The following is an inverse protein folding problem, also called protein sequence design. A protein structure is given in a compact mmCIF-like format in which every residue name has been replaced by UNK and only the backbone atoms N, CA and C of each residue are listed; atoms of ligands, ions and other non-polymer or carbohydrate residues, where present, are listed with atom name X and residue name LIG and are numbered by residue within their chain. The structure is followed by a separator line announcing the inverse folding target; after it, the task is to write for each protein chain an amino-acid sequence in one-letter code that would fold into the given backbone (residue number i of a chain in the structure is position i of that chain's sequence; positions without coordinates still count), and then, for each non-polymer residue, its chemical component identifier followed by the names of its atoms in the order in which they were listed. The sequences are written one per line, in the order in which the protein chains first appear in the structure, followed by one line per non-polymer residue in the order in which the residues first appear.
data_IF_415943705087
#
_entry.id   IF_415943705087
#
_cell.length_a   1.000
_cell.length_b   1.000
_cell.length_c   1.000
_cell.angle_alpha   90.00
_cell.angle_beta   90.00
_cell.angle_gamma   90.00
#
_symmetry.space_group_name_H-M   'P 1'
#
loop_
_entity.id
_entity.type
_entity.pdbx_description
1 polymer ?
#
# COMPACT_ATOMS: atom_id res chain seq x y z
N UNK A 1 -7.47 -9.80 13.30
CA UNK A 1 -6.65 -9.29 14.66
C UNK A 1 -7.07 -9.75 16.31
N UNK A 2 -5.50 -9.90 16.18
CA UNK A 2 -5.34 -10.90 17.38
C UNK A 2 -4.33 -10.47 17.96
N UNK A 3 -4.07 -9.01 18.59
CA UNK A 3 -3.20 -8.82 19.64
C UNK A 3 -2.38 -10.03 20.42
N UNK A 4 -1.10 -9.02 20.24
CA UNK A 4 -0.19 -10.00 21.34
C UNK A 4 0.58 -8.73 21.97
N UNK A 5 0.17 -7.48 22.62
CA UNK A 5 0.07 -7.14 23.87
C UNK A 5 1.81 -6.74 24.13
N UNK A 6 2.34 -5.75 24.22
CA UNK A 6 2.78 -5.18 25.45
C UNK A 6 1.62 -3.56 25.37
N UNK A 7 1.59 -3.45 26.36
CA UNK A 7 -0.08 -2.39 26.93
C UNK A 7 -1.24 -2.35 26.30
N UNK A 8 -2.46 -2.69 27.61
CA UNK A 8 -3.51 -2.78 27.44
C UNK A 8 -4.04 -1.49 27.57
N UNK A 9 -3.96 -0.75 26.07
CA UNK A 9 -5.22 0.23 26.12
C UNK A 9 -6.09 -0.49 25.44
N UNK A 10 -7.52 -0.50 25.28
CA UNK A 10 -8.24 -0.81 25.17
C UNK A 10 -8.55 0.39 23.44
N UNK A 11 -8.35 -0.48 22.77
CA UNK A 11 -8.83 -0.07 21.44
C UNK A 11 -9.66 -0.38 20.98
N UNK A 12 -10.75 0.74 20.98
CA UNK A 12 -12.19 0.53 20.41
C UNK A 12 -12.05 0.72 19.41
N UNK A 13 -12.09 -0.11 17.93
CA UNK A 13 -12.33 -0.38 16.75
C UNK A 13 -13.13 -0.50 15.67
N UNK A 14 -14.40 -0.09 15.28
CA UNK A 14 -15.42 -0.22 14.74
C UNK A 14 -14.85 0.18 13.13
N UNK A 15 -14.79 -1.50 12.23
CA UNK A 15 -15.16 -1.26 11.34
C UNK A 15 -16.52 -2.11 10.87
N UNK A 16 -17.31 -1.34 9.80
CA UNK A 16 -18.66 -1.51 8.91
C UNK A 16 -18.30 -1.23 7.31
N UNK A 17 -18.59 -2.62 7.07
CA UNK A 17 -18.49 -2.67 5.36
C UNK A 17 -19.75 -2.90 5.02
N UNK A 18 -20.62 -2.01 3.84
CA UNK A 18 -21.60 -2.58 3.44
C UNK A 18 -21.23 -2.45 1.77
N UNK A 19 -22.03 -3.36 1.32
CA UNK A 19 -21.33 -3.86 -0.01
C UNK A 19 -23.16 -3.37 -0.95
N UNK A 20 -22.63 -2.27 -1.85
CA UNK A 20 -23.53 -1.85 -2.29
C UNK A 20 -23.52 -2.54 -4.15
N UNK A 21 -24.38 -2.39 -5.48
CA UNK A 21 -24.48 -3.26 -6.30
C UNK A 21 -22.69 -2.95 -7.26
N UNK A 22 -22.23 -0.90 -7.38
CA UNK A 22 -21.61 -0.72 -7.84
C UNK A 22 -20.04 -0.42 -6.90
N UNK A 23 -20.83 -0.25 -5.72
CA UNK A 23 -19.61 0.76 -4.57
C UNK A 23 -19.51 -0.52 -3.52
N UNK A 24 -18.58 -0.01 -2.82
CA UNK A 24 -17.89 -0.57 -1.46
C UNK A 24 -18.22 0.66 0.07
N UNK A 25 -18.81 0.82 0.77
CA UNK A 25 -18.56 1.43 1.31
C UNK A 25 -18.06 0.75 2.97
N UNK A 26 -17.35 1.50 3.39
CA UNK A 26 -16.59 1.38 4.32
C UNK A 26 -16.56 2.31 5.47
N UNK A 27 -16.29 2.30 7.05
CA UNK A 27 -16.59 3.06 7.73
C UNK A 27 -15.85 2.67 9.00
N UNK A 28 -14.79 3.03 9.26
CA UNK A 28 -13.82 2.74 10.04
C UNK A 28 -13.54 3.51 11.23
N UNK A 29 -14.00 3.52 13.06
CA UNK A 29 -13.25 4.51 13.46
C UNK A 29 -13.08 3.87 14.79
N UNK A 30 -12.05 4.83 15.22
CA UNK A 30 -10.51 3.86 16.32
C UNK A 30 -10.78 4.95 17.59
N UNK A 31 -10.73 4.47 18.63
CA UNK A 31 -10.36 5.34 19.57
C UNK A 31 -9.60 4.31 20.83
N UNK A 32 -8.18 4.59 21.29
CA UNK A 32 -7.43 5.20 20.67
C UNK A 32 -6.82 4.94 19.12
N UNK A 33 -6.49 5.64 18.12
CA UNK A 33 -5.66 5.05 16.82
C UNK A 33 -4.38 4.74 17.00
N UNK A 34 -4.03 3.78 16.40
CA UNK A 34 -2.14 3.73 15.84
C UNK A 34 -2.07 3.95 14.36
N UNK A 35 -1.30 4.51 14.35
CA UNK A 35 -0.92 5.17 13.29
C UNK A 35 0.63 4.89 13.26
N UNK A 36 1.06 3.89 11.62
CA UNK A 36 2.24 3.90 11.48
C UNK A 36 3.10 4.89 10.26
N UNK A 37 4.03 5.87 10.70
CA UNK A 37 4.33 5.97 9.45
C UNK A 37 5.22 5.54 8.45
N UNK A 38 4.73 5.26 7.12
CA UNK A 38 5.81 4.43 6.37
C UNK A 38 7.29 5.03 5.89
N UNK A 39 7.27 6.50 6.15
CA UNK A 39 8.98 6.93 5.73
C UNK A 39 9.63 6.69 7.24
N UNK A 40 9.48 6.75 8.47
CA UNK A 40 10.19 6.64 9.58
C UNK A 40 9.96 5.31 9.97
N UNK A 41 9.12 4.04 9.87
CA UNK A 41 8.23 3.33 10.57
C UNK A 41 7.88 3.98 11.89
N UNK A 42 7.82 5.05 12.78
CA UNK A 42 7.53 5.46 13.72
C UNK A 42 5.99 5.31 13.73
N UNK A 43 5.87 4.73 15.18
CA UNK A 43 3.91 4.82 15.36
C UNK A 43 3.64 5.73 16.52
N UNK A 44 2.82 6.29 15.99
CA UNK A 44 1.87 7.60 16.48
C UNK A 44 0.19 7.15 16.93
N UNK A 45 0.28 7.80 18.31
CA UNK A 45 -0.93 7.67 18.89
C UNK A 45 -1.83 8.61 18.52
N UNK A 46 -2.99 8.27 17.78
CA UNK A 46 -3.80 9.40 17.61
C UNK A 46 -5.53 9.06 18.78
N UNK A 47 -5.81 10.42 19.53
CA UNK A 47 -7.02 9.98 20.11
C UNK A 47 -7.85 9.43 19.69
N UNK A 48 -8.42 10.25 18.31
CA UNK A 48 -9.17 9.56 17.69
C UNK A 48 -9.18 9.72 16.22
N UNK A 49 -9.56 9.25 15.50
CA UNK A 49 -9.50 9.09 14.11
C UNK A 49 -10.96 8.15 13.30
N UNK A 50 -11.58 8.73 12.46
CA UNK A 50 -12.69 8.41 11.84
C UNK A 50 -12.63 8.39 10.49
N UNK A 51 -12.55 7.31 9.58
CA UNK A 51 -12.54 7.16 8.15
C UNK A 51 -13.59 6.81 7.63
N UNK A 52 -14.38 7.46 6.35
CA UNK A 52 -15.60 7.25 5.61
C UNK A 52 -14.78 6.95 4.24
N UNK A 53 -15.08 5.45 3.55
CA UNK A 53 -14.35 5.45 2.40
C UNK A 53 -15.49 5.20 1.64
N UNK A 54 -15.34 5.18 0.20
CA UNK A 54 -16.61 4.58 -1.32
C UNK A 54 -15.59 4.70 -2.02
N UNK A 55 -15.48 3.36 -2.19
CA UNK A 55 -15.10 3.05 -3.16
C UNK A 55 -15.65 2.31 -4.81
N UNK A 56 -15.39 2.49 -5.86
CA UNK A 56 -16.01 1.54 -6.72
C UNK A 56 -15.49 -0.10 -6.95
N UNK A 57 -16.03 -0.88 -7.44
CA UNK A 57 -15.76 -2.32 -7.43
C UNK A 57 -14.78 -2.39 -8.14
N UNK A 58 -13.60 -3.06 -7.72
CA UNK A 58 -12.81 -3.52 -8.50
C UNK A 58 -12.93 -3.94 -10.06
N UNK A 59 -12.87 -3.34 -11.36
CA UNK A 59 -13.14 -4.57 -12.43
C UNK A 59 -11.82 -4.91 -13.08
N UNK A 60 -11.52 -5.89 -13.40
CA UNK A 60 -10.34 -6.19 -14.45
C UNK A 60 -9.68 -5.67 -15.25
N UNK A 61 -10.23 -4.60 -15.68
CA UNK A 61 -10.14 -3.20 -16.55
C UNK A 61 -10.87 -2.35 -16.23
N UNK A 62 -10.76 -1.19 -16.58
CA UNK A 62 -11.93 0.26 -16.21
C UNK A 62 -11.12 1.25 -15.26
N UNK A 63 -12.15 2.12 -15.40
CA UNK A 63 -12.98 3.28 -14.63
C UNK A 63 -11.99 2.63 -13.09
N UNK A 64 -12.43 3.45 -12.00
CA UNK A 64 -12.03 3.22 -10.99
C UNK A 64 -12.20 4.53 -10.35
N UNK A 65 -12.75 4.68 -8.62
CA UNK A 65 -12.92 5.84 -8.50
C UNK A 65 -12.71 5.55 -6.54
N UNK A 66 -12.09 6.11 -5.90
CA UNK A 66 -12.03 6.06 -4.44
C UNK A 66 -12.43 7.60 -3.66
N UNK A 67 -13.54 7.82 -2.71
CA UNK A 67 -14.17 8.79 -2.13
C UNK A 67 -13.95 8.79 -0.69
N UNK A 68 -12.83 9.19 -0.08
CA UNK A 68 -12.42 9.27 1.11
C UNK A 68 -13.21 10.50 2.09
N UNK A 69 -13.64 10.26 3.53
CA UNK A 69 -13.33 11.68 4.17
C UNK A 69 -13.10 10.69 5.83
N UNK A 70 -12.05 11.88 5.68
CA UNK A 70 -10.96 11.39 7.03
C UNK A 70 -11.35 12.94 8.03
N UNK A 71 -11.46 12.43 9.58
CA UNK A 71 -11.58 13.00 10.97
C UNK A 71 -10.74 12.50 11.44
N UNK A 72 -9.79 13.52 12.28
CA UNK A 72 -8.37 13.16 13.03
C UNK A 72 -9.36 14.00 14.14
N UNK A 73 -9.01 13.59 15.77
CA UNK A 73 -9.38 14.68 16.75
C UNK A 73 -8.03 14.55 17.77
N UNK A 74 -7.74 15.26 18.39
CA UNK A 74 -6.60 15.07 19.33
C UNK A 74 -5.23 15.42 18.66
N UNK A 75 -4.37 15.70 19.53
CA UNK A 75 -3.25 16.17 19.14
C UNK A 75 -2.76 14.40 19.46
N UNK A 76 -1.69 14.40 18.23
CA UNK A 76 -0.94 13.01 18.07
C UNK A 76 0.30 13.03 18.71
N UNK A 77 0.61 11.75 19.17
CA UNK A 77 1.78 11.67 20.60
C UNK A 77 2.34 10.39 20.13
N UNK A 78 3.86 10.43 19.65
CA UNK A 78 4.85 9.43 19.27
C UNK A 78 4.74 8.22 20.42
N UNK A 79 3.95 6.86 19.78
CA UNK A 79 4.33 5.80 20.30
C UNK A 79 5.51 5.55 20.48
N UNK A 80 5.55 4.74 22.31
CA UNK A 80 7.37 5.23 23.27
C UNK A 80 8.15 5.59 21.87
N UNK A 81 7.95 6.90 21.74
CA UNK A 81 9.45 7.72 21.27
C UNK A 81 9.50 9.34 21.52
N UNK A 82 10.42 9.90 21.30
CA UNK A 82 11.48 11.19 21.51
C UNK A 82 10.54 12.47 21.45
N UNK A 83 9.71 13.09 22.54
CA UNK A 83 8.96 14.22 22.11
C UNK A 83 9.16 15.45 21.37
N UNK A 84 10.16 15.45 20.93
CA UNK A 84 10.75 16.41 19.58
C UNK A 84 10.55 15.65 18.01
N UNK A 85 9.84 14.52 18.30
CA UNK A 85 10.15 14.45 16.35
C UNK A 85 8.31 14.98 15.94
N UNK A 86 9.13 15.30 14.57
CA UNK A 86 7.97 16.27 13.73
C UNK A 86 7.00 15.54 13.77
N UNK A 87 5.79 15.80 13.90
CA UNK A 87 4.67 15.10 13.63
C UNK A 87 4.00 15.13 11.77
N UNK A 88 3.43 14.05 11.66
CA UNK A 88 3.40 14.23 10.02
C UNK A 88 2.24 15.24 9.85
N UNK A 89 1.98 15.94 8.80
CA UNK A 89 1.50 16.47 8.80
C UNK A 89 -0.57 16.17 8.83
N UNK A 90 -0.60 15.44 8.10
CA UNK A 90 -1.96 14.58 7.99
C UNK A 90 -2.37 13.91 8.86
N UNK A 91 -1.57 13.62 10.18
CA UNK A 91 -2.32 13.59 11.86
C UNK A 91 -3.24 14.38 12.42
N UNK A 92 -2.81 15.73 11.79
CA UNK A 92 -3.04 17.07 12.91
C UNK A 92 -4.71 16.99 13.10
N UNK A 93 -5.10 17.29 13.77
CA UNK A 93 -6.65 17.32 13.67
C UNK A 93 -7.10 17.99 12.63
N UNK A 94 -8.36 17.76 12.71
CA UNK A 94 -9.12 18.42 11.15
C UNK A 94 -9.94 17.86 10.40
N UNK A 95 -10.44 17.79 9.72
CA UNK A 95 -11.32 16.97 8.23
C UNK A 95 -10.69 16.95 6.90
N UNK A 96 -10.44 15.88 6.05
CA UNK A 96 -9.99 15.91 5.27
C UNK A 96 -10.58 15.22 4.57
N UNK A 97 -11.10 15.46 2.89
CA UNK A 97 -11.32 15.20 2.22
C UNK A 97 -10.79 14.53 1.12
N UNK A 98 -10.94 13.35 0.38
CA UNK A 98 -9.86 12.43 -0.69
C UNK A 98 -10.67 12.34 -1.71
N UNK A 99 -10.66 12.57 -3.05
CA UNK A 99 -10.80 11.67 -4.31
C UNK A 99 -9.60 11.37 -4.88
N UNK A 100 -9.98 10.06 -5.49
CA UNK A 100 -9.29 9.62 -6.53
C UNK A 100 -10.04 8.98 -7.67
N UNK A 101 -9.39 9.32 -9.08
CA UNK A 101 -9.90 8.79 -9.66
C UNK A 101 -8.67 7.76 -10.81
N UNK A 102 -8.67 6.62 -11.16
CA UNK A 102 -8.09 5.52 -11.82
C UNK A 102 -8.46 4.83 -13.38
N UNK A 103 -7.57 4.79 -13.89
CA UNK A 103 -8.10 3.78 -15.19
C UNK A 103 -6.95 2.76 -14.73
N UNK A 104 -7.45 1.32 -14.52
CA UNK A 104 -6.23 0.21 -14.59
C UNK A 104 -6.51 -0.57 -16.35
N UNK A 105 -5.58 -1.33 -16.69
CA UNK A 105 -5.57 -2.03 -17.31
C UNK A 105 -4.76 -2.92 -17.05
N UNK A 106 -5.44 -4.52 -17.09
CA UNK A 106 -4.72 -5.75 -16.95
C UNK A 106 -4.55 -6.40 -17.96
N UNK A 107 -3.60 -6.98 -18.42
CA UNK A 107 -3.46 -7.71 -19.95
C UNK A 107 -2.96 -9.33 -19.09
N UNK A 108 -3.75 -10.33 -19.20
CA UNK A 108 -3.16 -11.30 -18.77
C UNK A 108 -2.68 -12.03 -20.88
N UNK A 109 -0.99 -12.24 -20.26
CA UNK A 109 -0.24 -12.75 -20.86
C UNK A 109 -0.30 -13.96 -21.40
N UNK A 110 -0.26 -14.92 -20.38
CA UNK A 110 -0.64 -15.97 -20.51
C UNK A 110 -1.36 -16.56 -19.61
N UNK A 111 -2.47 -18.05 -19.66
CA UNK A 111 -2.90 -18.40 -18.64
C UNK A 111 -3.10 -19.93 -18.97
N UNK A 112 -3.14 -21.01 -18.36
CA UNK A 112 -2.77 -22.08 -18.86
C UNK A 112 -4.59 -22.85 -18.70
N UNK A 113 -4.38 -23.36 -20.25
CA UNK A 113 -5.72 -23.72 -20.63
C UNK A 113 -5.98 -25.37 -20.21
N UNK A 114 -4.67 -26.44 -19.55
CA UNK A 114 -4.76 -27.57 -19.30
C UNK A 114 -5.27 -28.00 -18.44
N UNK A 115 -5.86 -29.13 -18.54
CA UNK A 115 -6.99 -29.71 -18.07
C UNK A 115 -6.44 -30.24 -15.98
N UNK A 116 -7.02 -29.64 -15.05
CA UNK A 116 -6.66 -29.86 -13.72
C UNK A 116 -6.90 -31.46 -13.44
N UNK A 117 -6.37 -31.48 -12.28
CA UNK A 117 -6.28 -33.30 -12.13
C UNK A 117 -7.57 -33.90 -11.58
N UNK A 118 -8.37 -34.07 -12.49
CA UNK A 118 -9.49 -34.89 -12.20
C UNK A 118 -9.56 -35.51 -10.58
N UNK A 119 -10.71 -35.22 -10.12
CA UNK A 119 -10.86 -35.44 -8.61
C UNK A 119 -10.21 -35.16 -7.50
N UNK A 120 -9.39 -33.92 -8.03
CA UNK A 120 -8.25 -33.19 -7.02
C UNK A 120 -8.96 -31.81 -6.81
N UNK A 121 -9.33 -31.52 -5.29
CA UNK A 121 -9.61 -29.89 -5.46
C UNK A 121 -8.49 -29.29 -5.16
N UNK A 122 -8.37 -28.01 -5.67
CA UNK A 122 -6.59 -27.21 -5.15
C UNK A 122 -7.13 -26.45 -3.86
N UNK A 123 -5.83 -26.54 -3.07
CA UNK A 123 -6.40 -26.40 -1.54
C UNK A 123 -6.69 -24.58 -2.05
N UNK A 124 -6.43 -23.66 -2.78
CA UNK A 124 -7.27 -22.66 -2.81
C UNK A 124 -7.50 -22.59 -4.23
N UNK A 125 -9.55 -21.81 -4.61
CA UNK A 125 -9.90 -22.04 -5.92
C UNK A 125 -9.02 -20.94 -6.51
N UNK A 126 -9.09 -20.02 -5.55
CA UNK A 126 -8.05 -18.75 -6.35
C UNK A 126 -6.81 -18.97 -7.04
N UNK A 127 -6.21 -19.43 -6.32
CA UNK A 127 -4.83 -20.01 -6.96
C UNK A 127 -4.12 -21.33 -7.30
N UNK A 128 -5.98 -21.70 -8.64
CA UNK A 128 -5.91 -22.57 -9.03
C UNK A 128 -5.62 -22.79 -10.77
N UNK A 129 -5.04 -21.75 -10.82
CA UNK A 129 -5.45 -21.18 -12.64
C UNK A 129 -3.57 -20.21 -12.75
N UNK A 130 -2.49 -21.30 -12.97
CA UNK A 130 -1.63 -20.72 -13.63
C UNK A 130 -1.71 -19.92 -14.71
N UNK A 131 -1.20 -18.57 -14.24
CA UNK A 131 -1.39 -17.72 -15.07
C UNK A 131 -0.20 -16.58 -15.11
N UNK A 132 0.29 -15.38 -15.78
CA UNK A 132 0.90 -14.64 -16.18
C UNK A 132 0.39 -13.27 -16.34
N UNK A 133 0.14 -11.86 -15.61
CA UNK A 133 -0.66 -11.18 -15.88
C UNK A 133 0.48 -9.95 -15.83
N UNK A 134 0.24 -8.69 -16.15
CA UNK A 134 0.59 -7.26 -16.27
C UNK A 134 -0.45 -6.39 -16.03
N UNK A 135 -0.25 -5.55 -14.96
CA UNK A 135 -1.22 -4.17 -14.93
C UNK A 135 -0.31 -3.03 -14.59
N UNK A 136 -1.31 -2.27 -15.14
CA UNK A 136 -0.92 -0.79 -15.15
C UNK A 136 -1.99 -0.06 -14.73
N UNK A 137 -1.96 1.14 -13.61
CA UNK A 137 -2.79 2.08 -13.28
C UNK A 137 -2.54 3.44 -13.70
N UNK A 138 -2.99 4.38 -14.13
CA UNK A 138 -2.91 5.78 -13.74
C UNK A 138 -4.12 6.58 -13.06
N UNK A 139 -3.92 7.53 -12.82
CA UNK A 139 -4.94 8.52 -12.41
C UNK A 139 -4.33 9.24 -11.60
N UNK A 140 -5.68 10.26 -11.06
CA UNK A 140 -4.93 11.45 -10.44
C UNK A 140 -6.06 11.69 -9.04
N UNK A 141 -5.64 11.90 -7.66
CA UNK A 141 -5.60 12.16 -6.55
C UNK A 141 -5.90 13.92 -6.43
N UNK A 142 -6.89 13.89 -5.55
CA UNK A 142 -7.44 15.19 -4.71
C UNK A 142 -7.47 15.42 -3.56
N UNK A 143 -6.95 16.31 -2.95
CA UNK A 143 -7.18 16.40 -1.28
C UNK A 143 -7.84 17.48 -0.91
N UNK A 144 -9.10 17.67 0.02
CA UNK A 144 -9.36 18.93 0.66
C UNK A 144 -9.24 19.12 1.44
N UNK A 145 -8.34 19.92 2.60
CA UNK A 145 -7.89 19.76 4.43
C UNK A 145 -8.61 20.82 5.16
N UNK A 146 -9.03 20.44 5.91
CA UNK A 146 -9.70 21.70 6.23
C UNK A 146 -9.07 21.89 8.06
N UNK A 147 -8.89 22.47 8.44
CA UNK A 147 -8.17 22.60 10.28
C UNK A 147 -6.93 23.00 10.34
N UNK A 148 -6.19 22.22 11.05
CA UNK A 148 -4.42 22.46 11.61
C UNK A 148 -3.60 21.65 10.61
N UNK A 149 -4.46 20.87 9.94
CA UNK A 149 -3.27 20.35 9.35
C UNK A 149 -3.41 20.32 7.77
N UNK A 150 -4.27 21.74 7.62
CA UNK A 150 -4.29 22.75 6.69
C UNK A 150 -2.90 23.08 6.00
N UNK A 151 -2.35 23.96 7.01
CA UNK A 151 -1.53 25.29 7.39
C UNK A 151 0.34 24.68 6.78
N UNK A 152 0.08 23.13 7.60
CA UNK A 152 1.68 22.63 7.49
C UNK A 152 1.65 21.54 5.99
N UNK A 153 0.56 21.12 5.45
CA UNK A 153 0.53 20.49 4.31
C UNK A 153 0.92 21.32 3.11
N UNK A 154 0.76 22.66 2.88
CA UNK A 154 1.34 23.95 2.43
C UNK A 154 2.29 24.33 2.53
N UNK A 155 3.05 23.93 3.38
CA UNK A 155 4.50 24.18 3.54
C UNK A 155 5.28 23.10 3.16
N UNK A 156 4.86 21.69 2.87
CA UNK A 156 5.35 20.36 2.18
C UNK A 156 4.95 20.37 0.97
N UNK A 157 3.66 21.11 0.67
CA UNK A 157 3.91 21.50 -0.85
C UNK A 157 4.11 22.24 -1.74
N UNK A 158 5.04 22.97 -1.44
CA UNK A 158 5.84 24.48 -1.84
C UNK A 158 7.10 23.88 -2.47
N UNK A 159 7.72 22.57 -1.40
CA UNK A 159 8.80 22.32 -2.19
C UNK A 159 8.77 21.68 -3.30
N UNK A 160 7.54 21.07 -3.76
CA UNK A 160 6.80 20.01 -4.71
C UNK A 160 6.17 20.88 -5.77
N UNK A 161 6.13 21.02 -7.12
CA UNK A 161 5.05 21.87 -7.99
C UNK A 161 4.20 21.21 -7.86
N UNK A 162 3.76 20.77 -6.95
CA UNK A 162 2.03 19.79 -7.14
C UNK A 162 1.31 20.92 -6.58
N UNK A 163 -0.37 21.02 -7.55
CA UNK A 163 -0.95 21.78 -7.67
C UNK A 163 -1.79 22.17 -6.22
N UNK A 164 -1.43 23.54 -6.05
CA UNK A 164 -2.12 23.44 -4.23
C UNK A 164 -2.84 24.78 -3.99
N UNK A 165 -3.95 24.88 -3.75
CA UNK A 165 -5.06 26.14 -3.16
C UNK A 165 -4.49 26.40 -1.57
N UNK A 166 -4.32 27.39 -0.84
CA UNK A 166 -4.21 27.50 0.44
C UNK A 166 -5.47 29.03 0.26
N UNK A 167 -6.51 28.38 1.36
CA UNK A 167 -7.31 29.74 1.98
C UNK A 167 -6.96 29.86 3.35
N UNK A 168 -6.23 30.68 3.48
CA UNK A 168 -5.98 30.86 5.24
C UNK A 168 -6.63 31.88 6.03
N UNK A 169 -8.21 32.33 5.27
CA UNK A 169 -8.96 32.90 5.98
C UNK A 169 -9.93 31.41 6.84
N UNK A 170 -9.90 30.65 6.27
CA UNK A 170 -10.94 29.40 5.77
C UNK A 170 -10.21 28.36 6.57
N UNK A 171 -8.53 28.15 6.99
CA UNK A 171 -7.49 27.13 7.31
C UNK A 171 -7.77 25.57 6.61
N UNK A 172 -8.10 26.44 4.96
CA UNK A 172 -8.13 24.89 4.17
C UNK A 172 -7.29 24.74 3.03
N UNK A 173 -7.10 23.66 2.61
CA UNK A 173 -6.23 23.72 1.64
C UNK A 173 -6.26 22.59 0.92
N UNK A 174 -6.67 22.71 -0.54
CA UNK A 174 -6.45 21.93 -1.42
C UNK A 174 -5.45 21.31 -2.32
N UNK A 175 -5.17 20.43 -2.21
CA UNK A 175 -4.09 19.50 -3.17
C UNK A 175 -4.62 18.75 -4.45
N UNK A 176 -3.78 18.51 -5.74
CA UNK A 176 -3.36 17.63 -6.45
C UNK A 176 -2.92 16.97 -7.38
N UNK A 177 -2.37 15.70 -7.64
CA UNK A 177 -1.45 15.39 -8.16
C UNK A 177 -1.82 13.94 -9.18
N UNK A 178 -0.98 13.14 -9.95
CA UNK A 178 -1.18 12.41 -10.63
C UNK A 178 -0.31 11.21 -10.04
N UNK A 179 -0.92 10.03 -10.16
CA UNK A 179 0.12 8.74 -10.06
C UNK A 179 0.07 7.65 -10.79
N UNK A 180 0.95 6.77 -10.45
CA UNK A 180 0.93 5.90 -11.16
C UNK A 180 1.47 4.70 -11.07
N UNK A 181 1.50 3.11 -11.37
CA UNK A 181 2.09 2.10 -10.67
C UNK A 181 1.77 0.67 -11.52
N UNK A 182 2.81 0.16 -11.97
CA UNK A 182 2.89 -1.06 -12.68
C UNK A 182 2.61 -2.50 -11.93
N UNK A 183 1.98 -3.40 -12.06
CA UNK A 183 1.99 -4.78 -11.48
C UNK A 183 2.60 -5.77 -12.25
N UNK A 184 3.42 -6.98 -12.05
CA UNK A 184 3.25 -8.07 -12.56
C UNK A 184 3.43 -8.94 -12.02
N UNK A 185 2.30 -9.99 -12.15
CA UNK A 185 2.56 -11.27 -11.81
C UNK A 185 2.48 -12.82 -12.34
N UNK A 186 3.42 -13.21 -12.06
CA UNK A 186 3.62 -14.80 -12.98
C UNK A 186 3.48 -15.90 -11.91
N UNK A 187 2.52 -16.84 -11.99
CA UNK A 187 1.92 -18.03 -11.06
C UNK A 187 2.47 -19.17 -12.23
N UNK A 188 3.31 -20.33 -11.31
CA UNK A 188 3.14 -21.50 -11.99
C UNK A 188 2.70 -22.59 -10.93
N UNK A 189 2.06 -23.33 -11.36
CA UNK A 189 1.25 -24.78 -10.56
C UNK A 189 -0.33 -24.10 -10.27
N UNK A 190 -1.11 -25.39 -10.15
CA UNK A 190 -2.63 -25.13 -9.53
C UNK A 190 -2.85 -25.46 -8.59
N UNK A 191 -1.85 -26.24 -7.72
CA UNK A 191 -2.11 -25.96 -5.76
C UNK A 191 -2.90 -27.02 -5.66
N UNK A 192 -2.55 -28.20 -6.08
CA UNK A 192 -3.33 -29.33 -6.29
C UNK A 192 -2.50 -30.65 -5.71
N UNK A 193 -1.21 -30.14 -5.90
CA UNK A 193 0.03 -31.33 -5.48
C UNK A 193 0.65 -31.52 -4.02
N UNK A 194 0.75 -32.53 -3.67
CA UNK A 194 1.35 -32.29 -2.38
C UNK A 194 2.55 -31.56 -1.99
N UNK A 195 3.68 -31.34 -2.84
CA UNK A 195 4.35 -30.34 -2.39
C UNK A 195 4.73 -30.14 -3.77
N UNK A 196 5.59 -28.61 -4.00
CA UNK A 196 6.20 -27.36 -4.64
C UNK A 196 4.95 -27.48 -6.19
N UNK A 197 3.91 -27.37 -5.78
CA UNK A 197 3.04 -27.15 -7.18
C UNK A 197 3.18 -25.79 -7.17
N UNK A 198 2.81 -24.89 -6.34
CA UNK A 198 2.33 -23.67 -6.69
C UNK A 198 3.76 -22.51 -5.90
N UNK A 199 4.38 -21.88 -7.15
CA UNK A 199 5.32 -20.80 -7.31
C UNK A 199 4.57 -19.90 -7.67
N UNK A 200 4.66 -18.62 -7.24
CA UNK A 200 3.89 -17.16 -7.47
C UNK A 200 5.00 -16.16 -7.46
N UNK A 201 5.56 -15.47 -8.15
CA UNK A 201 6.26 -14.36 -8.52
C UNK A 201 5.26 -13.06 -8.69
N UNK A 202 5.32 -11.92 -7.67
CA UNK A 202 4.68 -10.47 -7.66
C UNK A 202 5.88 -9.35 -7.77
N UNK A 203 5.24 -8.62 -8.66
CA UNK A 203 6.18 -7.54 -8.44
C UNK A 203 5.65 -6.39 -8.68
N UNK A 204 5.49 -4.85 -7.82
CA UNK A 204 4.60 -3.64 -7.92
C UNK A 204 5.67 -2.80 -7.79
N UNK A 205 5.73 -1.86 -8.99
CA UNK A 205 6.50 -0.71 -8.73
C UNK A 205 5.60 0.34 -8.97
N UNK A 206 5.12 1.37 -7.73
CA UNK A 206 4.78 2.07 -7.85
C UNK A 206 5.54 3.76 -8.12
N UNK A 207 4.92 4.28 -9.28
CA UNK A 207 5.56 5.63 -9.56
C UNK A 207 5.58 7.12 -8.50
N UNK A 208 6.50 7.63 -8.20
CA UNK A 208 6.54 8.90 -7.40
C UNK A 208 5.08 9.69 -8.05
N UNK A 209 5.08 10.83 -7.26
CA UNK A 209 3.40 11.69 -7.42
C UNK A 209 4.31 12.31 -9.06
N UNK A 210 3.33 12.62 -9.61
CA UNK A 210 3.50 13.28 -11.02
C UNK A 210 4.43 14.69 -10.57
N UNK A 211 3.65 15.48 -9.71
CA UNK A 211 4.82 16.30 -9.38
C UNK A 211 5.80 16.40 -9.12
N UNK A 212 6.33 14.99 -7.53
CA UNK A 212 7.64 15.02 -7.52
C UNK A 212 8.80 14.56 -9.06
N UNK A 213 7.86 13.96 -9.76
CA UNK A 213 8.32 13.08 -11.24
C UNK A 213 8.65 14.13 -11.59
N UNK A 214 7.88 15.30 -12.41
CA UNK A 214 8.07 16.00 -12.93
C UNK A 214 9.07 17.23 -12.47
N UNK A 215 9.18 17.25 -11.17
CA UNK A 215 10.62 18.65 -10.82
C UNK A 215 11.73 17.49 -10.64
N UNK A 216 12.15 16.16 -10.12
CA UNK A 216 12.92 15.47 -10.17
C UNK A 216 14.09 15.22 -11.65
N UNK A 217 12.90 15.09 -12.82
CA UNK A 217 13.25 15.14 -13.68
C UNK A 217 13.54 16.18 -14.53
N UNK A 218 12.83 17.50 -14.28
CA UNK A 218 13.41 18.85 -14.76
C UNK A 218 15.24 19.03 -13.48
N UNK A 219 15.35 19.15 -13.26
CA UNK A 219 16.43 19.13 -11.92
C UNK A 219 17.66 17.94 -12.60
N UNK A 220 17.50 16.80 -13.13
CA UNK A 220 18.11 15.84 -13.73
C UNK A 220 18.63 16.53 -15.06
N UNK A 221 17.68 16.87 -16.04
CA UNK A 221 17.70 17.66 -17.54
C UNK A 221 19.04 18.91 -16.86
N UNK A 222 18.44 19.80 -15.46
CA UNK A 222 19.73 20.33 -16.19
C UNK A 222 20.85 20.43 -15.43
N UNK A 223 20.76 19.40 -14.38
CA UNK A 223 22.12 18.78 -14.02
C UNK A 223 22.98 18.78 -15.17
N UNK A 224 22.49 17.66 -16.35
CA UNK A 224 22.73 17.19 -17.46
C UNK A 224 23.36 18.34 -18.26
N UNK A 225 22.21 19.17 -18.58
CA UNK A 225 22.48 20.54 -19.72
C UNK A 225 23.86 21.14 -19.20
N UNK A 226 23.79 21.24 -17.80
CA UNK A 226 25.27 22.13 -16.99
C UNK A 226 26.47 21.38 -16.88
N UNK A 227 26.52 19.96 -17.48
CA UNK A 227 28.06 19.08 -17.44
C UNK A 227 28.03 18.64 -15.77
N UNK A 228 26.89 18.71 -14.78
CA UNK A 228 27.15 18.44 -13.29
C UNK A 228 26.90 16.82 -12.95
N UNK A 229 26.91 16.14 -12.68
CA UNK A 229 26.77 14.98 -11.86
C UNK A 229 25.70 15.10 -11.59
N UNK A 230 24.30 13.92 -11.62
CA UNK A 230 22.89 13.57 -11.54
C UNK A 230 23.17 14.04 -9.74
N UNK A 231 22.05 14.68 -9.03
CA UNK A 231 22.16 14.96 -8.26
C UNK A 231 21.16 13.65 -7.20
N UNK A 232 21.87 12.95 -6.96
CA UNK A 232 20.86 11.67 -6.17
C UNK A 232 20.02 11.56 -5.49
N UNK A 233 19.55 13.13 -4.77
CA UNK A 233 18.34 13.39 -4.36
C UNK A 233 16.95 13.23 -5.90
N UNK A 234 17.58 14.14 -6.75
CA UNK A 234 16.88 13.96 -7.76
C UNK A 234 16.45 12.85 -8.66
N UNK A 235 17.59 12.28 -8.62
CA UNK A 235 17.21 10.23 -8.79
C UNK A 235 16.51 9.29 -7.90
N UNK A 236 16.74 10.07 -6.89
CA UNK A 236 15.24 9.39 -5.97
C UNK A 236 13.85 9.67 -6.20
N UNK A 237 13.96 11.34 -6.45
CA UNK A 237 12.47 11.70 -6.97
C UNK A 237 11.80 11.09 -8.22
N UNK A 238 12.24 10.49 -9.27
CA UNK A 238 11.98 10.01 -10.54
C UNK A 238 11.80 8.41 -10.13
N UNK A 239 12.47 7.60 -9.36
CA UNK A 239 12.51 6.12 -9.31
C UNK A 239 11.53 5.73 -8.43
N UNK A 240 10.83 4.31 -8.66
CA UNK A 240 9.57 3.71 -8.70
C UNK A 240 10.10 3.10 -7.46
N UNK A 241 9.14 3.28 -6.26
CA UNK A 241 9.25 2.14 -4.84
C UNK A 241 8.80 0.82 -5.50
N UNK A 242 9.91 -0.14 -5.37
CA UNK A 242 9.54 -1.32 -6.33
C UNK A 242 8.99 -2.29 -4.79
N UNK A 243 8.03 -3.15 -4.79
CA UNK A 243 7.41 -4.15 -3.96
C UNK A 243 7.93 -5.88 -4.77
N UNK A 244 8.52 -6.50 -4.18
CA UNK A 244 8.68 -7.76 -4.44
C UNK A 244 7.63 -9.09 -3.39
N UNK A 245 7.29 -9.90 -3.76
CA UNK A 245 6.57 -10.87 -3.42
C UNK A 245 6.68 -12.45 -3.76
N UNK A 246 7.59 -13.07 -3.50
CA UNK A 246 7.91 -14.24 -3.68
C UNK A 246 6.72 -15.35 -2.46
N UNK A 247 5.96 -16.53 -3.45
CA UNK A 247 5.43 -17.19 -2.34
C UNK A 247 5.69 -18.80 -3.25
N UNK A 248 6.25 -19.90 -2.19
CA UNK A 248 6.18 -21.29 -2.84
C UNK A 248 5.58 -21.87 -1.85
N UNK A 249 5.07 -23.20 -2.45
CA UNK A 249 4.25 -23.82 -1.48
C UNK A 249 5.26 -24.91 -1.15
N UNK A 250 5.13 -24.94 0.16
CA UNK A 250 6.06 -26.17 0.52
C UNK A 250 5.48 -27.54 0.65
N UNK A 251 4.51 -28.03 1.14
CA UNK A 251 3.63 -29.38 1.24
C UNK A 251 2.29 -29.14 2.01
N UNK A 252 1.44 -30.07 0.92
CA UNK A 252 -0.33 -29.38 0.81
C UNK A 252 -0.56 -28.09 0.97
N UNK A 253 -1.28 -27.74 2.02
CA UNK A 253 -2.04 -26.33 1.93
C UNK A 253 -1.19 -25.61 2.84
N UNK A 254 -0.40 -25.92 2.76
CA UNK A 254 1.16 -24.93 3.38
C UNK A 254 1.81 -24.36 1.97
N UNK A 255 2.20 -22.91 1.86
CA UNK A 255 3.03 -22.13 1.14
C UNK A 255 3.66 -20.69 2.46
N UNK A 256 4.87 -20.51 1.99
CA UNK A 256 5.42 -19.74 2.50
C UNK A 256 5.91 -18.64 1.18
N UNK A 257 5.56 -17.40 2.26
CA UNK A 257 5.91 -16.20 1.48
C UNK A 257 6.29 -14.97 1.96
N UNK A 258 7.52 -14.37 1.09
CA UNK A 258 8.03 -12.97 1.46
C UNK A 258 7.83 -12.32 0.86
N UNK A 259 7.16 -11.21 1.23
CA UNK A 259 7.22 -9.68 0.89
C UNK A 259 8.72 -8.80 1.06
N UNK A 260 8.69 -8.03 0.15
CA UNK A 260 9.75 -7.19 0.54
C UNK A 260 9.96 -5.86 -0.48
N UNK A 261 9.88 -4.88 0.19
CA UNK A 261 10.57 -3.31 -0.38
C UNK A 261 11.51 -3.72 -1.03
N UNK A 262 11.89 -2.76 -2.32
CA UNK A 262 13.44 -2.56 -2.94
C UNK A 262 14.11 -1.18 -2.66
N UNK A 263 15.10 -1.06 -1.96
CA UNK A 263 15.83 -0.14 -1.92
C UNK A 263 16.84 0.05 -2.56
N UNK A 264 16.96 0.91 -3.52
CA UNK A 264 18.07 1.27 -4.63
C UNK A 264 19.16 2.25 -4.05
N UNK A 265 20.07 2.06 -3.03
CA UNK A 265 20.88 2.86 -2.68
C UNK A 265 22.24 3.72 -3.69
N UNK A 266 22.43 4.95 -3.65
CA UNK A 266 23.00 5.84 -4.71
C UNK A 266 24.07 6.54 -3.76
N UNK A 267 24.73 5.80 -2.63
CA UNK A 267 25.92 6.38 -2.17
C UNK A 267 27.08 4.85 -2.46
N UNK A 268 28.28 6.08 -2.38
CA UNK A 268 29.62 5.13 -3.06
C UNK A 268 29.65 4.65 -4.66
N UNK A 269 29.53 5.96 -5.59
CA UNK A 269 29.09 5.60 -6.98
C UNK A 269 29.03 3.77 -7.39
N UNK A 270 28.38 3.10 -6.67
CA UNK A 270 28.12 2.35 -7.12
C UNK A 270 26.41 1.99 -7.01
N UNK A 271 25.48 1.16 -7.43
CA UNK A 271 24.19 0.76 -7.51
C UNK A 271 23.97 -0.41 -6.49
N UNK A 272 23.58 -0.26 -5.57
CA UNK A 272 23.83 -1.44 -3.95
C UNK A 272 21.88 -1.44 -3.74
N UNK A 273 21.24 -2.32 -4.73
CA UNK A 273 20.23 -2.93 -4.05
C UNK A 273 19.91 -4.03 -3.18
N UNK A 274 19.29 -3.19 -2.28
CA UNK A 274 18.70 -3.92 -0.66
C UNK A 274 17.35 -3.90 -0.56
N UNK A 275 16.77 -5.37 -0.17
CA UNK A 275 15.95 -5.31 0.48
C UNK A 275 15.42 -4.59 1.71
N UNK A 276 13.98 -3.91 2.05
CA UNK A 276 13.47 -3.01 2.95
C UNK A 276 12.13 -3.71 3.75
N UNK A 277 12.29 -3.66 4.71
CA UNK A 277 11.44 -4.40 5.26
C UNK A 277 10.53 -5.91 5.08
N UNK A 278 11.55 -6.39 5.24
CA UNK A 278 11.02 -8.12 4.21
C UNK A 278 10.00 -8.56 5.57
N UNK A 279 9.05 -9.20 4.85
CA UNK A 279 7.88 -9.97 5.74
C UNK A 279 7.88 -10.89 5.44
N UNK A 280 7.93 -12.49 6.07
CA UNK A 280 8.17 -13.84 6.06
C UNK A 280 6.59 -13.84 6.38
N UNK A 281 6.01 -14.89 5.58
CA UNK A 281 4.82 -15.57 5.87
C UNK A 281 4.70 -17.19 5.71
N UNK A 282 3.79 -17.89 6.68
CA UNK A 282 3.65 -19.12 6.42
C UNK A 282 2.06 -19.18 5.75
N UNK A 283 1.36 -19.53 5.00
CA UNK A 283 0.09 -19.66 4.35
C UNK A 283 -0.50 -20.73 4.87
N UNK A 284 -1.85 -21.41 5.09
CA UNK A 284 -2.49 -22.44 5.56
C UNK A 284 -4.19 -21.91 4.81
N UNK A 285 -3.95 -22.70 3.61
CA UNK A 285 -5.43 -22.67 3.01
C UNK A 285 -6.67 -23.26 3.71
N UNK A 286 -7.59 -22.87 3.47
CA UNK A 286 -8.87 -24.00 4.47
C UNK A 286 -9.59 -24.14 3.27
N UNK A 287 -9.33 -25.54 2.78
CA UNK A 287 -10.26 -25.87 1.44
C UNK A 287 -11.83 -25.81 1.92
N UNK A 288 -12.23 -26.12 3.10
CA UNK A 288 -13.82 -26.20 3.76
C UNK A 288 -14.34 -24.72 3.41
N UNK A 289 -13.63 -23.45 3.17
CA UNK A 289 -14.30 -22.25 3.18
C UNK A 289 -13.96 -21.74 1.95
N UNK A 290 -14.00 -22.12 0.45
CA UNK A 290 -13.84 -21.74 -0.53
C UNK A 290 -12.60 -21.06 -0.82
N UNK A 291 -12.41 -19.92 -0.25
CA UNK A 291 -10.76 -19.16 -0.09
C UNK A 291 -10.56 -18.72 1.13
N UNK A 292 -10.60 -19.41 2.19
CA UNK A 292 -10.38 -19.02 3.63
C UNK A 292 -8.70 -18.96 3.96
N UNK A 293 -8.06 -18.48 4.00
CA UNK A 293 -6.76 -18.98 4.71
C UNK A 293 -6.31 -18.62 6.45
N UNK A 294 -5.45 -19.23 6.96
CA UNK A 294 -4.63 -18.82 7.90
C UNK A 294 -3.01 -18.42 7.47
N UNK A 295 -3.02 -16.78 8.05
CA UNK A 295 -1.61 -16.56 7.30
C UNK A 295 -1.08 -15.94 9.06
N UNK A 296 0.38 -16.54 9.10
CA UNK A 296 1.18 -16.47 10.13
C UNK A 296 2.46 -15.57 9.32
N UNK A 297 2.50 -14.35 10.04
CA UNK A 297 3.22 -13.10 9.32
C UNK A 297 4.47 -12.63 10.55
N UNK A 298 5.56 -12.45 9.89
CA UNK A 298 6.74 -11.94 11.00
C UNK A 298 7.87 -10.89 10.36
N UNK A 299 7.80 -9.54 10.84
CA UNK A 299 8.53 -8.49 10.31
C UNK A 299 9.77 -8.43 10.98
N UNK A 300 10.95 -8.69 10.50
CA UNK A 300 12.15 -8.05 11.57
C UNK A 300 12.37 -7.33 12.17
N UNK A 301 12.58 -6.26 10.80
CA UNK A 301 12.71 -4.69 11.07
C UNK A 301 11.41 -4.55 12.19
N UNK A 302 10.41 -4.71 12.34
CA UNK A 302 9.56 -3.90 13.44
C UNK A 302 9.74 -4.84 14.79
N UNK A 303 10.17 -6.18 14.68
CA UNK A 303 9.68 -7.34 15.53
C UNK A 303 8.43 -8.04 15.87
N UNK A 304 7.48 -7.79 14.93
CA UNK A 304 5.85 -7.86 14.92
C UNK A 304 5.95 -9.11 14.30
N UNK A 305 5.07 -9.99 15.12
CA UNK A 305 4.38 -10.99 14.76
C UNK A 305 2.70 -10.99 14.91
N UNK A 306 2.07 -11.45 13.73
CA UNK A 306 0.63 -11.89 13.80
C UNK A 306 -0.02 -12.80 12.97
N UNK A 307 -1.09 -13.25 13.67
CA UNK A 307 -1.67 -14.60 13.08
C UNK A 307 -3.02 -14.40 12.77
N UNK A 308 -3.13 -14.30 11.10
CA UNK A 308 -4.62 -13.62 10.89
C UNK A 308 -5.60 -14.96 10.26
N UNK A 309 -6.86 -14.61 10.40
CA UNK A 309 -7.41 -15.25 9.36
C UNK A 309 -8.45 -14.51 8.49
N UNK A 310 -7.71 -15.00 7.07
CA UNK A 310 -8.25 -14.27 5.77
C UNK A 310 -9.50 -14.68 5.47
N UNK A 311 -10.63 -14.38 4.91
CA UNK A 311 -11.94 -14.73 4.19
C UNK A 311 -11.77 -14.08 3.14
N UNK A 312 -12.14 -14.86 1.87
CA UNK A 312 -12.98 -14.42 0.46
C UNK A 312 -11.87 -13.22 0.10
N UNK A 313 -10.67 -13.65 -0.13
CA UNK A 313 -9.49 -12.70 -0.73
C UNK A 313 -9.40 -13.26 -2.23
N UNK A 314 -9.55 -12.20 -3.22
CA UNK A 314 -9.76 -12.68 -4.51
C UNK A 314 -8.64 -12.06 -5.35
#
# INVERSE_FOLDING_TARGET
MGLARKDLRCFCCLVLKCKFPHHNLTVDAAWPALFVDKETGTYWDVPFSMAIDLASLPLDSGLSYHLCLHHNHGLPKQFQGDPIAQVPASLFPGVSAKCAFSYEKNVDIWRSKAQKLKMVQPYDIFLSNPHVSASGTIGAALSANFGESSVRLVEDAKDIKQLSYHNPTLKSTLLGDIFASMSFTAQHGNFQRLVSDLTRFHVRMDFPSGSKFLSGATLLVQDLLNSHQPSPEAVKMICPTTSLSLQQQIAGPFSFRVDSGVVIDFKDKGWHIQADQPVFAIEYALQVLWSAKAVAWYSPKHQEFMVELRFLES
#
